data_IF_275024699507
#
_entry.id   IF_275024699507
#
_cell.length_a   1.000
_cell.length_b   1.000
_cell.length_c   1.000
_cell.angle_alpha   90.00
_cell.angle_beta   90.00
_cell.angle_gamma   90.00
#
_symmetry.space_group_name_H-M   'P 1'
#
loop_
_entity.id
_entity.type
_entity.pdbx_description
1 polymer ?
#
# COMPACT_ATOMS: atom_id res chain seq x y z
N UNK A 1 45.57 14.56 -39.07
CA UNK A 1 46.82 15.18 -38.55
C UNK A 1 46.02 15.69 -37.07
N UNK A 2 46.27 15.30 -36.10
CA UNK A 2 46.85 14.94 -35.00
C UNK A 2 47.05 16.58 -34.04
N UNK A 3 46.42 17.21 -32.77
CA UNK A 3 46.60 16.63 -31.46
C UNK A 3 47.67 17.37 -30.87
N UNK A 4 47.67 18.10 -29.93
CA UNK A 4 46.88 18.01 -28.77
C UNK A 4 46.67 19.47 -27.47
N UNK A 5 45.81 19.67 -26.75
CA UNK A 5 46.12 19.61 -25.34
C UNK A 5 46.12 21.26 -24.40
N UNK A 6 45.14 22.09 -24.45
CA UNK A 6 45.65 22.46 -23.28
C UNK A 6 44.38 22.24 -22.20
N UNK A 7 44.40 21.31 -20.65
CA UNK A 7 43.24 20.69 -19.72
C UNK A 7 43.27 22.08 -18.94
N UNK A 8 42.43 21.90 -18.62
CA UNK A 8 41.25 23.17 -17.23
C UNK A 8 41.35 22.15 -16.52
N UNK A 9 42.44 22.30 -15.48
CA UNK A 9 41.88 21.37 -13.63
C UNK A 9 40.67 22.13 -13.58
N UNK A 10 39.44 21.69 -13.09
CA UNK A 10 38.60 21.74 -12.16
C UNK A 10 37.40 20.81 -12.36
N UNK A 11 37.07 19.71 -11.22
CA UNK A 11 35.71 19.31 -11.38
C UNK A 11 34.60 18.60 -12.21
N UNK A 12 34.49 17.10 -12.26
CA UNK A 12 33.94 16.45 -13.62
C UNK A 12 32.43 16.04 -13.09
N UNK A 13 31.58 16.96 -12.85
CA UNK A 13 30.10 16.53 -12.35
C UNK A 13 29.10 18.10 -13.03
N UNK A 14 28.20 17.91 -14.50
CA UNK A 14 27.14 18.47 -14.60
C UNK A 14 26.09 17.82 -13.60
N UNK A 15 25.31 19.21 -13.21
CA UNK A 15 24.10 19.25 -12.71
C UNK A 15 23.90 17.76 -10.99
N UNK A 16 23.32 18.24 -9.93
CA UNK A 16 22.92 17.60 -9.16
C UNK A 16 21.69 17.33 -8.56
N UNK A 17 20.41 16.79 -9.86
CA UNK A 17 19.45 16.39 -9.36
C UNK A 17 19.09 15.18 -9.80
N UNK A 18 19.00 14.31 -9.09
CA UNK A 18 18.26 13.34 -9.25
C UNK A 18 18.60 11.92 -9.52
N UNK A 19 19.52 11.21 -9.29
CA UNK A 19 19.75 9.62 -9.07
C UNK A 19 19.58 9.20 -7.83
N UNK A 20 18.65 8.57 -8.28
CA UNK A 20 17.87 7.12 -7.35
C UNK A 20 18.95 6.49 -6.86
N UNK A 21 18.93 6.79 -5.48
CA UNK A 21 19.60 5.75 -5.16
C UNK A 21 19.27 4.84 -3.81
N UNK A 22 19.00 3.83 -4.65
CA UNK A 22 18.49 2.47 -4.26
C UNK A 22 19.23 1.11 -4.38
N UNK A 23 20.36 0.72 -5.38
CA UNK A 23 20.66 -0.35 -6.11
C UNK A 23 22.28 -0.09 -6.46
N UNK A 24 23.40 -0.08 -5.27
CA UNK A 24 24.74 -0.38 -5.16
C UNK A 24 24.96 -1.18 -3.91
N UNK A 25 25.42 -2.90 -4.41
CA UNK A 25 25.86 -3.62 -3.59
C UNK A 25 26.66 -2.89 -3.88
N UNK A 26 27.31 -2.77 -2.32
CA UNK A 26 28.98 -2.44 -1.74
C UNK A 26 29.80 -3.71 -1.96
N UNK A 27 30.86 -3.49 -3.13
CA UNK A 27 31.88 -4.34 -2.64
C UNK A 27 33.17 -3.69 -2.16
N UNK A 28 32.63 -3.52 -0.68
CA UNK A 28 33.53 -3.10 0.34
C UNK A 28 33.03 -3.88 1.75
N UNK A 29 34.91 -4.17 2.55
CA UNK A 29 35.10 -5.20 3.42
C UNK A 29 34.71 -5.11 4.99
N UNK A 30 34.11 -3.58 5.11
CA UNK A 30 33.48 -3.59 6.38
C UNK A 30 32.55 -2.52 5.75
N UNK A 31 31.27 -2.70 6.22
CA UNK A 31 30.02 -1.58 6.19
C UNK A 31 30.04 -0.21 7.18
N UNK A 32 29.74 0.82 6.56
CA UNK A 32 30.62 1.89 7.00
C UNK A 32 29.24 2.65 7.16
N UNK A 33 28.55 2.68 8.47
CA UNK A 33 27.71 3.66 9.39
C UNK A 33 26.15 2.79 9.15
N UNK A 34 25.73 2.85 10.44
CA UNK A 34 24.42 1.88 10.86
C UNK A 34 23.15 2.69 9.63
N UNK A 35 22.71 2.07 8.78
CA UNK A 35 21.67 2.81 7.49
C UNK A 35 20.44 2.35 8.64
N UNK A 36 19.70 3.37 8.94
CA UNK A 36 18.46 3.59 9.28
C UNK A 36 17.55 3.59 7.98
N UNK A 37 17.15 2.36 8.20
CA UNK A 37 16.16 2.26 6.74
C UNK A 37 15.13 3.19 6.74
N UNK A 38 14.94 4.23 5.54
CA UNK A 38 13.88 4.97 5.31
C UNK A 38 12.88 4.07 4.14
N UNK A 39 11.46 4.53 4.59
CA UNK A 39 10.53 4.20 3.81
C UNK A 39 10.69 4.11 2.23
N UNK A 40 10.63 3.81 1.21
CA UNK A 40 10.84 3.83 -0.01
C UNK A 40 9.83 4.47 -0.81
N UNK A 41 8.65 4.35 0.42
CA UNK A 41 7.21 4.76 -0.01
C UNK A 41 6.79 6.03 0.55
N UNK A 42 5.93 6.59 0.36
CA UNK A 42 4.88 7.79 1.47
C UNK A 42 4.32 6.55 1.96
N UNK A 43 3.89 7.64 3.16
CA UNK A 43 2.71 6.71 4.17
C UNK A 43 1.87 6.79 2.84
N UNK A 44 0.92 5.40 2.68
CA UNK A 44 0.12 5.36 2.57
C UNK A 44 -1.59 4.27 3.53
N UNK A 45 -2.50 4.60 3.04
CA UNK A 45 -3.89 4.21 3.81
C UNK A 45 -4.61 3.38 2.98
N UNK A 46 -4.94 2.11 3.56
CA UNK A 46 -5.88 1.53 2.62
C UNK A 46 -7.02 1.22 3.10
N UNK A 47 -8.29 1.52 2.60
CA UNK A 47 -9.54 2.15 2.97
C UNK A 47 -10.45 1.02 2.09
N UNK A 48 -11.31 0.28 2.57
CA UNK A 48 -12.18 -0.31 1.68
C UNK A 48 -13.79 0.34 1.67
N UNK A 49 -14.60 0.64 0.88
CA UNK A 49 -15.77 1.43 1.20
C UNK A 49 -16.42 0.87 0.35
N UNK A 50 -17.80 0.27 0.54
CA UNK A 50 -18.81 0.11 -0.26
C UNK A 50 -20.09 1.48 -0.66
N UNK A 51 -20.70 1.48 -2.15
CA UNK A 51 -21.46 2.29 -2.05
C UNK A 51 -22.82 1.74 -3.09
N UNK A 52 -24.08 2.58 -2.03
CA UNK A 52 -25.05 1.81 -3.13
C UNK A 52 -25.70 2.97 -3.90
N UNK A 53 -26.86 3.00 -4.78
CA UNK A 53 -27.75 4.16 -5.24
C UNK A 53 -28.57 4.98 -3.87
N UNK A 54 -27.82 4.51 -3.05
CA UNK A 54 -28.90 5.46 -1.94
C UNK A 54 -28.05 6.04 -0.71
N UNK A 55 -26.94 5.44 -0.61
CA UNK A 55 -25.82 5.58 0.71
C UNK A 55 -24.70 5.08 0.62
N UNK A 56 -23.69 5.62 0.95
CA UNK A 56 -22.46 5.29 1.13
C UNK A 56 -22.34 4.16 2.37
N UNK A 57 -21.55 2.69 1.90
CA UNK A 57 -21.67 1.84 3.11
C UNK A 57 -20.24 2.11 3.75
N UNK A 58 -19.75 3.51 4.18
CA UNK A 58 -18.56 3.82 5.18
C UNK A 58 -17.22 3.89 4.57
N UNK A 59 -15.72 4.42 5.06
CA UNK A 59 -14.71 3.91 4.64
C UNK A 59 -14.34 3.51 6.35
N UNK A 60 -13.91 1.78 5.80
CA UNK A 60 -13.38 0.91 6.69
C UNK A 60 -11.83 1.00 6.40
N UNK A 61 -10.89 1.46 7.51
CA UNK A 61 -9.26 1.37 7.64
C UNK A 61 -9.25 0.24 7.76
N UNK A 62 -7.61 -0.41 6.80
CA UNK A 62 -7.34 -1.52 7.54
C UNK A 62 -6.06 -1.24 7.96
N UNK A 63 -6.38 -1.11 9.21
CA UNK A 63 -5.10 -0.33 10.63
C UNK A 63 -5.02 -1.10 11.64
N UNK A 64 -3.89 -1.26 11.93
CA UNK A 64 -3.36 -2.11 13.12
C UNK A 64 -3.01 -0.96 14.56
N UNK A 65 -3.82 -1.30 15.26
CA UNK A 65 -3.41 -0.67 16.69
C UNK A 65 -2.55 -0.55 17.55
N UNK A 66 -1.42 0.20 17.20
CA UNK A 66 -0.18 0.24 18.16
C UNK A 66 -0.18 0.88 19.09
N UNK A 67 0.49 0.69 20.26
CA UNK A 67 0.53 2.02 21.16
C UNK A 67 1.20 3.21 20.62
N UNK A 68 1.93 3.22 19.24
CA UNK A 68 3.10 4.80 18.51
C UNK A 68 1.48 5.25 18.09
N UNK A 69 0.32 4.03 18.40
CA UNK A 69 -0.95 5.07 16.98
C UNK A 69 -2.09 4.16 15.87
N UNK A 70 -2.51 4.38 15.16
CA UNK A 70 -2.73 3.56 13.69
C UNK A 70 -2.05 3.11 12.87
N UNK A 71 -1.75 1.88 12.50
CA UNK A 71 -0.47 2.03 11.23
C UNK A 71 -1.42 1.00 10.56
N UNK A 72 -1.14 1.60 9.14
CA UNK A 72 -1.71 0.77 8.16
C UNK A 72 -0.95 -0.70 7.81
N UNK A 73 -2.18 -1.31 7.62
CA UNK A 73 -1.74 -2.82 7.32
C UNK A 73 -1.54 -2.91 5.94
N UNK A 74 -1.12 -3.74 5.59
CA UNK A 74 -0.90 -4.75 4.24
C UNK A 74 -2.46 -5.50 4.08
N UNK A 75 -2.90 -5.28 2.90
CA UNK A 75 -4.49 -6.05 2.74
C UNK A 75 -3.99 -7.73 2.17
N UNK A 76 -4.63 -8.47 3.00
CA UNK A 76 -4.25 -10.11 3.14
C UNK A 76 -5.93 -11.00 3.06
N UNK A 77 -6.07 -11.88 2.99
CA UNK A 77 -7.48 -12.45 2.58
C UNK A 77 -8.45 -12.73 3.79
N UNK A 78 -7.45 -13.23 5.01
CA UNK A 78 -7.65 -13.07 6.22
C UNK A 78 -8.33 -11.47 6.97
N UNK A 79 -7.87 -10.76 6.66
CA UNK A 79 -7.99 -9.70 7.07
C UNK A 79 -9.07 -8.48 6.13
N UNK A 80 -9.01 -9.05 5.19
CA UNK A 80 -9.98 -8.82 4.15
C UNK A 80 -11.53 -8.98 4.70
N UNK A 81 -11.58 -10.63 4.70
CA UNK A 81 -12.97 -11.21 5.68
C UNK A 81 -13.69 -10.89 6.98
N UNK A 82 -12.49 -10.70 7.87
CA UNK A 82 -12.52 -10.00 9.54
C UNK A 82 -13.04 -8.79 8.39
N UNK A 83 -12.66 -7.72 8.03
CA UNK A 83 -13.31 -6.85 8.15
C UNK A 83 -14.33 -6.39 7.58
N UNK A 84 -15.04 -7.19 6.14
CA UNK A 84 -16.05 -7.77 5.52
C UNK A 84 -17.09 -8.08 6.77
N UNK A 85 -16.92 -8.80 7.31
CA UNK A 85 -17.73 -9.96 8.53
C UNK A 85 -18.31 -8.38 9.81
N UNK A 86 -17.52 -7.99 9.84
CA UNK A 86 -17.77 -7.07 11.27
C UNK A 86 -18.17 -5.73 10.62
N UNK A 87 -17.90 -5.16 9.62
CA UNK A 87 -17.98 -3.82 9.74
C UNK A 87 -19.22 -3.44 8.34
N UNK A 88 -19.10 -3.55 7.11
CA UNK A 88 -19.97 -3.31 6.40
C UNK A 88 -21.19 -3.88 5.84
N UNK A 89 -21.13 -5.40 6.37
CA UNK A 89 -22.50 -6.36 6.75
C UNK A 89 -23.31 -6.10 8.01
N UNK A 90 -22.54 -5.71 8.97
CA UNK A 90 -23.01 -5.41 10.15
C UNK A 90 -23.54 -3.98 10.32
N UNK A 91 -23.40 -3.02 8.78
CA UNK A 91 -23.76 -1.87 8.46
C UNK A 91 -25.12 -2.26 7.12
N UNK A 92 -24.79 -3.16 6.60
CA UNK A 92 -25.73 -3.16 5.89
C UNK A 92 -27.26 -3.92 6.76
N UNK A 93 -26.78 -4.97 7.61
CA UNK A 93 -27.74 -5.29 8.65
C UNK A 93 -28.35 -4.29 9.20
N UNK A 94 -27.85 -3.20 10.36
CA UNK A 94 -28.62 -2.36 10.57
C UNK A 94 -29.43 -1.42 9.71
N UNK A 95 -29.32 -1.16 8.32
CA UNK A 95 -29.94 -0.66 7.57
C UNK A 95 -31.13 -1.56 6.68
N UNK A 96 -31.05 -2.66 7.50
CA UNK A 96 -32.07 -3.86 6.45
C UNK A 96 -31.74 -4.00 5.27
N UNK A 97 -31.17 -3.78 4.47
CA UNK A 97 -30.23 -4.00 3.45
C UNK A 97 -29.54 -5.45 2.83
N UNK A 98 -29.51 -6.35 4.11
CA UNK A 98 -28.55 -7.05 3.45
C UNK A 98 -28.82 -8.23 2.34
N UNK A 99 -29.89 -8.50 2.49
CA UNK A 99 -31.13 -9.39 1.57
C UNK A 99 -31.19 -9.01 0.30
N UNK A 100 -30.87 -7.04 -0.03
CA UNK A 100 -31.37 -6.30 -1.32
C UNK A 100 -29.81 -6.25 -1.89
N UNK A 101 -29.29 -6.15 -1.33
CA UNK A 101 -27.86 -5.91 -1.64
C UNK A 101 -26.92 -6.58 -2.98
N UNK A 102 -26.62 -6.47 -3.63
CA UNK A 102 -26.31 -7.19 -5.00
C UNK A 102 -24.23 -7.19 -4.82
N UNK A 103 -23.55 -7.70 -3.73
CA UNK A 103 -21.87 -6.92 -3.50
C UNK A 103 -21.43 -7.52 -5.45
N UNK A 104 -20.74 -6.32 -5.61
CA UNK A 104 -20.02 -6.45 -6.42
C UNK A 104 -18.46 -5.93 -6.67
N UNK A 105 -17.71 -6.57 -6.37
CA UNK A 105 -16.37 -6.21 -6.24
C UNK A 105 -15.41 -7.06 -7.29
N UNK A 106 -13.90 -6.28 -7.66
CA UNK A 106 -12.93 -6.46 -8.45
C UNK A 106 -12.49 -7.99 -8.54
N UNK A 107 -11.13 -8.57 -9.02
CA UNK A 107 -11.21 -9.42 -9.23
C UNK A 107 -9.60 -9.96 -8.61
N UNK A 108 -9.00 -9.05 -7.66
CA UNK A 108 -8.41 -8.86 -7.40
C UNK A 108 -8.25 -10.39 -6.11
N UNK A 109 -6.80 -11.01 -6.01
CA UNK A 109 -6.88 -12.17 -5.26
C UNK A 109 -7.50 -12.65 -3.58
N UNK A 110 -7.00 -11.38 -3.11
CA UNK A 110 -7.54 -11.41 -1.53
C UNK A 110 -9.22 -11.22 -1.69
N UNK A 111 -9.97 -10.84 -2.61
CA UNK A 111 -11.51 -10.77 -3.00
C UNK A 111 -12.40 -11.90 -3.33
N UNK A 112 -11.60 -13.12 -3.85
CA UNK A 112 -11.64 -14.36 -4.43
C UNK A 112 -11.43 -15.42 -3.92
N UNK A 113 -10.57 -15.32 -2.58
CA UNK A 113 -10.59 -15.95 -1.13
C UNK A 113 -11.49 -16.69 -0.69
N UNK A 114 -11.72 -17.96 -0.78
CA UNK A 114 -12.82 -18.70 -0.24
C UNK A 114 -13.60 -17.98 0.67
N UNK A 115 -13.19 -17.41 1.83
CA UNK A 115 -13.75 -17.13 2.72
C UNK A 115 -14.77 -15.94 2.83
N UNK A 116 -13.90 -14.98 1.73
CA UNK A 116 -14.48 -14.04 0.81
C UNK A 116 -15.66 -14.36 0.37
N UNK A 117 -15.64 -15.23 -0.76
CA UNK A 117 -16.41 -15.57 -1.65
C UNK A 117 -17.50 -16.28 -0.86
N UNK A 118 -17.84 -16.73 0.17
CA UNK A 118 -18.66 -17.35 0.57
C UNK A 118 -19.50 -16.29 1.83
N UNK A 119 -18.90 -15.38 1.72
CA UNK A 119 -19.47 -14.08 2.66
C UNK A 119 -20.56 -13.04 1.22
N UNK A 120 -20.00 -13.17 -0.26
CA UNK A 120 -20.92 -12.36 -1.00
C UNK A 120 -21.86 -13.03 -1.64
N UNK A 121 -22.14 -14.05 -1.25
CA UNK A 121 -23.00 -15.09 -1.57
C UNK A 121 -24.20 -14.81 -1.01
N UNK A 122 -24.29 -14.14 0.38
CA UNK A 122 -25.47 -14.04 1.33
C UNK A 122 -26.35 -12.81 0.80
#
# INVERSE_FOLDING_TARGET
MAMEHFVDRRSPFPSPRFCQYSKLQNMARENPFHMQPLPLHSQKVTVWSGFTAVFIVGPFFFEEIRPSGPVTCTVNGTRCEFLLRNQPISALQQRGCVDSTIFMQDGAPPHIATPVKQLEMI
#
